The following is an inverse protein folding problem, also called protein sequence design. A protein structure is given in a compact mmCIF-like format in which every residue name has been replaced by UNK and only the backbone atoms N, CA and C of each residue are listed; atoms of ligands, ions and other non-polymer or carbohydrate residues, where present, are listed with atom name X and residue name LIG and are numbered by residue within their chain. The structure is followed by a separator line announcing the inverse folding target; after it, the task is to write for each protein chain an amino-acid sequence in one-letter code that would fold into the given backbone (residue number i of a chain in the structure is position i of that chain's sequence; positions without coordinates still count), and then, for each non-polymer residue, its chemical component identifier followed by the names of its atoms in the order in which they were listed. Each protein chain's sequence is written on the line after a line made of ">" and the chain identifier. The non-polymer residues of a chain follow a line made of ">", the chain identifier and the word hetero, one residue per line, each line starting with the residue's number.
data_IF_753583510064
#
_entry.id   IF_753583510064
#
_cell.length_a   1.000
_cell.length_b   1.000
_cell.length_c   1.000
_cell.angle_alpha   90.00
_cell.angle_beta   90.00
_cell.angle_gamma   90.00
#
_symmetry.space_group_name_H-M   'P 1'
#
loop_
_entity.id
_entity.type
_entity.pdbx_description
1 polymer ?
#
# COMPACT_ATOMS: atom_id res chain seq x y z
N UNK A 1 4.74 27.71 18.61
CA UNK A 1 4.06 26.51 17.66
C UNK A 1 4.95 25.18 18.28
N UNK A 2 3.92 24.27 18.89
CA UNK A 2 3.99 23.05 19.40
C UNK A 2 3.21 22.48 17.87
N UNK A 3 4.05 21.13 17.04
CA UNK A 3 3.77 20.63 16.39
C UNK A 3 3.52 19.41 17.40
N UNK A 4 2.82 19.09 17.38
CA UNK A 4 2.29 17.79 18.02
C UNK A 4 3.03 16.45 17.42
N UNK A 5 3.82 15.78 18.03
CA UNK A 5 4.58 14.91 17.42
C UNK A 5 4.36 13.25 18.46
N UNK A 6 2.67 13.21 18.92
CA UNK A 6 2.37 12.01 19.19
C UNK A 6 2.17 11.42 17.18
N UNK A 7 2.98 11.08 17.05
CA UNK A 7 3.11 10.24 16.06
C UNK A 7 2.32 9.01 15.77
N UNK A 8 1.22 9.03 15.06
CA UNK A 8 0.30 8.21 14.65
C UNK A 8 1.22 7.25 13.86
N UNK A 9 1.56 6.05 14.57
CA UNK A 9 2.23 4.70 14.50
C UNK A 9 1.84 4.54 13.67
N UNK A 10 2.09 4.48 12.29
CA UNK A 10 1.81 4.13 10.82
C UNK A 10 2.54 2.37 10.52
N UNK A 11 1.65 1.84 11.13
CA UNK A 11 2.20 0.48 11.36
C UNK A 11 2.50 0.16 10.00
N UNK A 12 3.62 -0.89 9.52
CA UNK A 12 3.65 -1.58 8.10
C UNK A 12 2.72 -2.72 7.98
N UNK A 13 1.62 -2.77 7.56
CA UNK A 13 0.68 -3.79 7.05
C UNK A 13 0.82 -4.07 5.80
N UNK A 14 0.44 -5.44 5.77
CA UNK A 14 0.49 -6.28 4.69
C UNK A 14 -1.12 -6.01 3.80
N UNK A 15 -1.09 -5.46 2.41
CA UNK A 15 -2.11 -5.81 1.85
C UNK A 15 -1.83 -6.04 0.39
N UNK A 16 -2.41 -6.36 -0.90
CA UNK A 16 -2.87 -6.40 -1.88
C UNK A 16 -3.10 -4.98 -2.46
N UNK A 17 -2.19 -4.40 -3.13
CA UNK A 17 -2.07 -3.35 -4.08
C UNK A 17 -2.60 -3.80 -5.80
N UNK A 18 -3.43 -2.81 -6.11
CA UNK A 18 -3.72 -3.09 -7.38
C UNK A 18 -3.28 -2.22 -8.23
N UNK A 19 -2.52 -2.60 -8.94
CA UNK A 19 -1.40 -1.47 -9.56
C UNK A 19 -1.71 -2.08 -11.28
N UNK A 20 -2.43 -1.70 -12.11
CA UNK A 20 -3.03 -2.10 -13.62
C UNK A 20 -1.73 -1.72 -14.67
N UNK A 21 -1.01 -0.88 -13.88
CA UNK A 21 0.27 0.34 -14.60
C UNK A 21 1.26 0.42 -13.85
N UNK A 22 1.74 -0.20 -13.19
CA UNK A 22 3.29 -0.28 -12.81
C UNK A 22 3.98 0.87 -13.51
N UNK A 23 3.52 1.58 -14.46
CA UNK A 23 4.18 2.56 -15.61
C UNK A 23 5.34 3.20 -15.17
N UNK A 24 6.30 2.76 -15.80
CA UNK A 24 7.76 3.20 -16.60
C UNK A 24 7.10 4.99 -17.53
N UNK A 25 6.00 5.38 -17.23
CA UNK A 25 5.67 6.98 -17.54
C UNK A 25 5.09 7.74 -16.38
N UNK A 26 6.04 8.27 -15.55
CA UNK A 26 5.68 9.93 -15.04
C UNK A 26 4.40 9.85 -13.68
N UNK A 27 4.24 8.82 -12.84
CA UNK A 27 4.27 9.63 -11.93
C UNK A 27 4.44 8.23 -10.56
N UNK A 28 5.67 8.75 -9.67
CA UNK A 28 5.96 7.82 -8.63
C UNK A 28 4.74 7.83 -7.65
N UNK A 29 3.93 7.19 -7.96
CA UNK A 29 2.56 7.18 -6.75
C UNK A 29 3.06 6.27 -5.67
N UNK A 30 3.71 6.55 -4.45
CA UNK A 30 4.10 6.12 -3.64
C UNK A 30 2.77 5.92 -2.20
N UNK A 31 1.60 6.40 -2.98
CA UNK A 31 0.35 6.87 -1.92
C UNK A 31 -1.03 6.47 -3.01
N UNK A 32 -1.54 5.52 -2.05
CA UNK A 32 -2.59 4.44 -3.05
C UNK A 32 -3.91 4.71 -1.77
N UNK A 33 -5.14 5.14 -2.51
CA UNK A 33 -6.42 5.51 -1.72
C UNK A 33 -6.72 4.20 -1.23
N UNK A 34 -7.46 4.34 -0.19
CA UNK A 34 -8.01 3.11 0.50
C UNK A 34 -8.86 1.81 -0.22
N UNK A 35 -9.31 2.48 -1.49
CA UNK A 35 -9.86 1.50 -2.30
C UNK A 35 -9.39 1.07 -3.36
N UNK A 36 -8.00 1.21 -3.08
CA UNK A 36 -6.84 0.11 -4.26
C UNK A 36 -6.32 -0.28 -3.84
N UNK A 37 -6.00 -0.55 -1.91
CA UNK A 37 -5.45 -1.24 -1.24
C UNK A 37 -6.09 -2.10 -0.38
N UNK A 38 -6.30 -3.34 -0.74
CA UNK A 38 -6.88 -4.54 0.78
C UNK A 38 -5.51 -4.82 1.49
N UNK A 39 -5.94 -4.32 2.50
CA UNK A 39 -5.30 -4.85 4.33
C UNK A 39 -5.86 -6.42 3.89
N UNK A 40 -4.21 -6.64 4.86
CA UNK A 40 -4.69 -8.64 5.09
C UNK A 40 -3.89 -8.60 6.38
N UNK A 41 -4.31 -9.17 6.90
CA UNK A 41 -4.18 -9.89 8.21
C UNK A 41 -2.20 -10.32 7.89
N UNK A 42 -2.33 -10.92 7.57
CA UNK A 42 -0.57 -11.68 6.60
C UNK A 42 -0.41 -11.53 5.76
N UNK A 43 1.24 -11.79 5.46
CA UNK A 43 1.78 -11.67 4.64
C UNK A 43 0.87 -12.83 2.97
N UNK A 44 0.86 -14.14 3.77
CA UNK A 44 0.25 -15.01 3.09
C UNK A 44 -1.29 -14.57 2.47
N UNK A 45 -1.95 -14.20 3.16
CA UNK A 45 -3.05 -13.64 2.64
C UNK A 45 -3.22 -12.29 1.57
N UNK A 46 -2.02 -11.64 1.79
CA UNK A 46 -1.63 -10.61 0.69
C UNK A 46 -1.06 -11.49 -0.37
N UNK A 47 -0.08 -12.32 -0.33
CA UNK A 47 0.51 -12.92 -1.57
C UNK A 47 -0.32 -14.06 -2.16
N UNK A 48 -1.40 -14.52 -1.17
CA UNK A 48 -2.70 -15.56 -1.71
C UNK A 48 -3.74 -14.46 -2.74
N UNK A 49 -3.85 -13.04 -2.13
CA UNK A 49 -4.57 -12.34 -2.98
C UNK A 49 -3.80 -11.36 -4.27
N UNK A 50 -2.48 -11.67 -4.27
CA UNK A 50 -1.80 -11.13 -5.53
C UNK A 50 -1.41 -12.09 -6.66
N UNK A 51 -2.30 -11.70 -7.53
CA UNK A 51 -2.29 -11.77 -9.39
C UNK A 51 -1.78 -10.85 -10.09
N UNK A 52 -0.66 -11.63 -10.95
CA UNK A 52 -0.79 -10.44 -11.38
C UNK A 52 -0.99 -10.53 -13.06
N UNK A 53 -1.88 -11.66 -13.50
CA UNK A 53 -3.21 -11.54 -14.17
C UNK A 53 -4.05 -10.27 -14.12
N UNK A 54 -4.88 -10.36 -12.72
CA UNK A 54 -5.25 -9.14 -12.57
C UNK A 54 -4.59 -8.34 -11.84
N UNK A 55 -3.50 -7.84 -12.19
CA UNK A 55 -2.61 -7.13 -11.66
C UNK A 55 -2.47 -6.57 -10.55
N UNK A 56 -2.47 -7.34 -9.42
CA UNK A 56 -2.67 -7.38 -7.96
C UNK A 56 -1.45 -7.77 -7.06
N UNK A 57 -0.37 -6.89 -6.63
CA UNK A 57 0.80 -7.51 -5.79
C UNK A 57 0.22 -6.96 -4.59
N UNK A 58 1.07 -8.16 -3.61
CA UNK A 58 1.21 -8.15 -2.58
C UNK A 58 2.32 -7.06 -2.13
N UNK A 59 2.14 -6.29 -1.06
CA UNK A 59 3.02 -4.91 -1.16
C UNK A 59 2.45 -4.92 0.65
N UNK A 60 3.78 -4.02 1.21
CA UNK A 60 4.06 -3.44 2.59
C UNK A 60 3.09 -2.30 2.35
N UNK A 61 2.31 -2.17 3.11
CA UNK A 61 1.90 -0.04 3.02
C UNK A 61 1.89 0.24 4.16
N UNK A 62 2.04 1.99 4.78
CA UNK A 62 2.11 2.22 5.88
C UNK A 62 0.76 3.20 6.04
N UNK A 63 -0.36 2.80 6.87
CA UNK A 63 -1.35 3.69 7.06
C UNK A 63 -2.35 2.69 8.01
N UNK A 64 -3.80 3.45 8.01
CA UNK A 64 -4.19 4.03 7.64
C UNK A 64 -4.02 5.76 8.00
N UNK A 65 -3.21 6.58 7.26
CA UNK A 65 -3.11 8.30 7.21
C UNK A 65 -4.45 8.85 6.91
N UNK A 66 -4.99 9.09 7.43
CA UNK A 66 -5.99 10.35 6.94
C UNK A 66 -5.30 12.19 6.20
N UNK A 67 -5.67 11.85 5.10
CA UNK A 67 -5.91 13.10 4.70
C UNK A 67 -6.24 13.94 5.19
N UNK A 68 -6.47 15.54 4.87
CA UNK A 68 -7.06 16.30 5.65
C UNK A 68 -8.23 16.39 4.83
N UNK A 69 -8.43 16.46 3.21
CA UNK A 69 -9.73 15.62 2.97
C UNK A 69 -10.73 15.00 3.06
N UNK A 70 -10.40 14.18 4.32
CA UNK A 70 -10.77 13.32 4.92
C UNK A 70 -10.61 11.57 4.24
N UNK A 71 -9.54 11.90 3.11
CA UNK A 71 -9.60 10.27 2.80
C UNK A 71 -8.65 9.17 3.31
N UNK A 72 -8.64 7.73 3.42
CA UNK A 72 -7.72 7.24 3.32
C UNK A 72 -6.82 6.75 2.76
N UNK A 73 -5.38 7.54 2.88
CA UNK A 73 -4.39 7.13 2.11
C UNK A 73 -3.56 6.27 2.75
N UNK A 74 -2.58 5.22 2.33
CA UNK A 74 -1.61 4.16 2.37
C UNK A 74 -0.90 4.96 1.68
N UNK A 75 0.68 4.78 2.12
CA UNK A 75 1.93 4.89 1.71
C UNK A 75 2.45 3.56 1.42
N UNK A 76 2.35 3.47 0.07
CA UNK A 76 3.38 2.15 -0.24
C UNK A 76 4.79 2.11 0.62
N UNK A 77 5.38 1.20 1.14
CA UNK A 77 6.58 0.74 2.06
C UNK A 77 7.72 0.08 0.97
N UNK A 78 7.02 -1.35 0.08
CA UNK A 78 7.50 -1.49 -0.52
C UNK A 78 6.93 -2.98 -1.19
N UNK A 79 7.00 -3.64 -2.11
CA UNK A 79 5.89 -4.40 -2.92
C UNK A 79 7.11 -6.12 -2.37
N UNK A 80 5.98 -6.98 -2.12
CA UNK A 80 6.28 -8.14 -1.52
C UNK A 80 5.75 -9.08 -3.19
N UNK A 81 6.89 -8.95 -4.39
CA UNK A 81 6.34 -9.56 -5.44
C UNK A 81 7.17 -10.72 -5.16
N UNK A 82 6.91 -11.81 -5.41
CA UNK A 82 8.08 -12.79 -5.09
C UNK A 82 8.94 -13.09 -6.62
N UNK A 83 10.65 -12.94 -6.23
CA UNK A 83 11.45 -12.68 -7.39
C UNK A 83 11.61 -14.07 -7.77
N UNK A 84 11.19 -14.19 -8.46
CA UNK A 84 11.35 -15.24 -9.96
C UNK A 84 12.85 -15.78 -10.34
N UNK A 85 13.65 -16.55 -9.53
CA UNK A 85 14.40 -16.87 -9.41
C UNK A 85 14.75 -17.87 -11.05
#
# INVERSE_FOLDING_TARGET
>A
MPPDPEGGVSNVEYAVVYAPKLNLSGRNRKRFSANCVEIKESAEEAHAGADEKEKRYAAKVLGPSKSSEGQFIFYLVEWLIPNRE
#
